data_IF_439603499417
#
_entry.id   IF_439603499417
#
_cell.length_a   1.000
_cell.length_b   1.000
_cell.length_c   1.000
_cell.angle_alpha   90.00
_cell.angle_beta   90.00
_cell.angle_gamma   90.00
#
_symmetry.space_group_name_H-M   'P 1'
#
loop_
_entity.id
_entity.type
_entity.pdbx_description
1 polymer ?
#
# COMPACT_ATOMS: atom_id res chain seq x y z
N UNK A 1 -0.80 -2.55 29.11
CA UNK A 1 -0.56 -3.35 27.81
C UNK A 1 -1.15 -3.08 26.21
N UNK A 2 -2.19 -1.87 26.65
CA UNK A 2 -3.08 -1.32 25.20
C UNK A 2 -2.41 -0.09 24.77
N UNK A 3 -1.33 0.57 25.11
CA UNK A 3 -0.92 2.25 25.02
C UNK A 3 0.21 1.92 24.18
N UNK A 4 1.07 0.78 23.95
CA UNK A 4 2.31 0.29 22.90
C UNK A 4 1.49 0.36 21.50
N UNK A 5 0.17 -0.69 21.20
CA UNK A 5 -0.67 -0.99 20.10
C UNK A 5 -0.74 0.71 19.82
N UNK A 6 -1.23 1.47 20.57
CA UNK A 6 -1.52 3.17 19.55
C UNK A 6 -0.16 3.32 19.46
N UNK A 7 0.85 3.78 19.94
CA UNK A 7 1.80 4.41 19.55
C UNK A 7 2.24 3.87 18.55
N UNK A 8 2.34 2.51 18.46
CA UNK A 8 2.98 2.30 17.07
C UNK A 8 2.09 2.26 15.89
N UNK A 9 0.73 2.02 16.23
CA UNK A 9 0.24 2.50 14.56
C UNK A 9 0.20 4.26 14.59
N UNK A 10 0.45 4.81 15.77
CA UNK A 10 0.74 6.47 15.28
C UNK A 10 1.78 6.51 14.57
N UNK A 11 2.50 5.94 14.94
CA UNK A 11 4.65 6.10 14.77
C UNK A 11 4.50 5.69 12.94
N UNK A 12 3.70 4.62 12.89
CA UNK A 12 3.73 4.37 10.78
C UNK A 12 2.63 5.49 10.50
N UNK A 13 1.83 5.56 11.05
CA UNK A 13 0.91 6.90 10.33
C UNK A 13 1.84 8.28 10.11
N UNK A 14 2.92 8.50 11.33
CA UNK A 14 3.85 9.77 11.32
C UNK A 14 4.68 9.34 10.24
N UNK A 15 5.33 8.13 10.34
CA UNK A 15 6.14 7.74 9.02
C UNK A 15 5.56 7.91 7.67
N UNK A 16 4.67 7.75 7.29
CA UNK A 16 3.78 7.40 5.85
C UNK A 16 3.57 9.34 5.68
N UNK A 17 3.04 9.78 6.52
CA UNK A 17 2.74 11.48 6.51
C UNK A 17 3.76 12.00 5.59
N UNK A 18 5.07 11.67 6.03
CA UNK A 18 6.15 12.30 5.00
C UNK A 18 6.02 12.09 3.25
N UNK A 19 5.71 10.91 3.00
CA UNK A 19 5.81 10.52 1.65
C UNK A 19 4.54 10.73 0.95
N UNK A 20 3.32 10.89 2.07
CA UNK A 20 2.14 11.11 1.58
C UNK A 20 2.08 12.76 1.17
N UNK A 21 2.84 13.67 2.02
CA UNK A 21 2.49 15.29 1.89
C UNK A 21 3.93 15.68 0.74
N UNK A 22 4.90 14.82 0.23
CA UNK A 22 5.36 14.69 -1.36
C UNK A 22 4.74 14.39 -2.19
N UNK A 23 3.78 13.61 -2.01
CA UNK A 23 3.09 13.49 -3.32
C UNK A 23 2.40 14.19 -3.34
N UNK A 24 1.44 15.09 -1.93
CA UNK A 24 0.75 16.47 -2.28
C UNK A 24 1.38 16.92 -3.48
N UNK A 25 2.32 17.42 -2.89
CA UNK A 25 3.24 18.45 -3.71
C UNK A 25 3.41 18.07 -4.97
N UNK A 26 4.50 16.96 -5.53
CA UNK A 26 4.56 16.45 -6.43
C UNK A 26 3.11 16.80 -7.53
N UNK A 27 2.09 16.51 -6.83
CA UNK A 27 0.52 16.88 -7.89
C UNK A 27 0.49 18.20 -7.93
N UNK A 28 1.13 19.24 -7.20
CA UNK A 28 0.45 20.92 -7.73
C UNK A 28 1.34 20.75 -8.17
N UNK A 29 2.87 20.49 -8.61
CA UNK A 29 3.48 20.73 -9.60
C UNK A 29 3.63 20.44 -10.91
N UNK A 30 2.98 19.45 -10.89
CA UNK A 30 2.15 18.58 -12.31
C UNK A 30 1.08 19.42 -12.47
N UNK A 31 0.28 19.79 -11.73
CA UNK A 31 -0.72 21.11 -12.06
C UNK A 31 -0.66 22.09 -12.86
N UNK A 32 0.66 22.65 -12.06
CA UNK A 32 1.12 23.75 -12.71
C UNK A 32 1.79 23.93 -13.50
N UNK A 33 2.81 22.99 -14.29
CA UNK A 33 2.98 22.45 -15.29
C UNK A 33 1.70 22.50 -16.17
N UNK A 34 0.60 22.04 -15.66
CA UNK A 34 -0.39 21.59 -16.97
C UNK A 34 -1.11 22.92 -17.19
N UNK A 35 -0.94 23.76 -16.75
CA UNK A 35 -1.76 25.15 -16.38
C UNK A 35 -0.87 26.23 -17.22
N UNK A 36 1.04 25.96 -17.71
CA UNK A 36 1.92 26.39 -18.22
C UNK A 36 1.68 26.19 -19.30
N UNK A 37 1.33 24.97 -19.43
CA UNK A 37 1.26 24.65 -21.29
C UNK A 37 -0.28 25.18 -21.59
N UNK A 38 -1.40 25.22 -20.79
CA UNK A 38 -2.40 25.81 -21.39
C UNK A 38 -2.38 27.21 -21.80
N UNK A 39 -1.52 27.82 -20.86
CA UNK A 39 -1.45 29.32 -20.90
C UNK A 39 -0.11 29.55 -21.69
N UNK A 40 -0.05 28.81 -22.98
CA UNK A 40 1.19 28.69 -24.25
C UNK A 40 2.64 29.14 -23.80
N UNK A 41 2.75 29.20 -22.20
CA UNK A 41 4.23 29.91 -22.07
C UNK A 41 5.13 28.27 -21.79
N UNK A 42 4.91 27.18 -22.44
CA UNK A 42 5.42 25.70 -22.82
C UNK A 42 5.86 25.12 -21.68
N UNK A 43 6.32 23.96 -22.28
CA UNK A 43 6.53 22.71 -21.24
C UNK A 43 7.55 22.73 -20.86
N UNK A 44 7.29 23.04 -18.89
CA UNK A 44 8.79 22.88 -18.38
C UNK A 44 9.29 21.56 -18.24
N UNK A 45 10.21 20.80 -18.90
CA UNK A 45 10.26 19.15 -18.11
C UNK A 45 10.72 18.99 -16.99
N UNK A 46 11.84 19.82 -16.65
CA UNK A 46 11.99 19.89 -15.38
C UNK A 46 11.68 19.85 -14.44
N UNK A 47 10.47 20.81 -13.83
CA UNK A 47 9.21 20.44 -13.29
C UNK A 47 8.36 19.27 -13.44
N UNK A 48 8.57 19.20 -14.45
CA UNK A 48 7.23 17.93 -15.21
C UNK A 48 8.00 16.36 -14.30
N UNK A 49 9.16 16.25 -15.14
CA UNK A 49 9.69 14.80 -14.64
C UNK A 49 9.66 15.00 -13.12
N UNK A 50 10.57 16.45 -12.26
CA UNK A 50 10.59 16.26 -11.01
C UNK A 50 9.18 16.10 -9.81
N UNK A 51 7.40 16.63 -10.95
CA UNK A 51 6.08 16.42 -10.12
C UNK A 51 6.31 14.89 -10.34
N UNK A 52 6.24 14.60 -11.62
CA UNK A 52 6.06 13.09 -11.62
C UNK A 52 6.78 12.00 -10.62
N UNK A 53 7.91 12.36 -10.84
CA UNK A 53 8.57 11.34 -9.69
C UNK A 53 8.62 11.91 -7.98
N UNK A 54 8.28 12.55 -8.08
CA UNK A 54 7.89 13.38 -6.64
C UNK A 54 6.52 12.61 -6.36
N UNK A 55 5.54 12.54 -7.33
CA UNK A 55 4.13 11.90 -7.19
C UNK A 55 4.35 9.87 -7.25
N UNK A 56 5.00 9.95 -7.94
CA UNK A 56 5.19 8.67 -8.18
C UNK A 56 5.60 8.03 -6.93
N UNK A 57 6.65 8.37 -6.71
CA UNK A 57 7.70 8.08 -5.47
C UNK A 57 7.22 7.96 -4.49
N UNK A 58 6.08 9.10 -4.18
CA UNK A 58 5.47 8.90 -2.94
C UNK A 58 4.62 8.02 -2.43
N UNK A 59 3.58 7.80 -3.87
CA UNK A 59 2.90 6.55 -3.94
C UNK A 59 3.18 5.49 -3.77
N UNK A 60 4.31 5.20 -4.18
CA UNK A 60 5.37 4.02 -4.91
C UNK A 60 5.52 3.75 -3.14
N UNK A 61 5.99 4.31 -2.28
CA UNK A 61 6.41 4.38 -1.33
C UNK A 61 5.42 3.95 0.12
N UNK A 62 4.23 4.76 -0.06
CA UNK A 62 3.21 4.87 0.48
C UNK A 62 2.34 3.44 0.02
N UNK A 63 2.02 2.86 -0.81
CA UNK A 63 1.96 1.56 -1.32
C UNK A 63 2.65 0.20 -1.06
N UNK A 64 3.90 0.20 -1.05
CA UNK A 64 5.07 -0.67 -0.48
C UNK A 64 4.64 -1.04 0.80
N UNK A 65 4.61 0.00 1.68
CA UNK A 65 4.65 0.07 3.04
C UNK A 65 2.82 -0.30 3.89
N UNK A 66 2.04 0.25 2.53
CA UNK A 66 0.74 -0.61 2.99
C UNK A 66 0.74 -1.84 2.73
N UNK A 67 0.85 -1.99 1.69
CA UNK A 67 1.19 -3.75 1.53
C UNK A 67 1.79 -4.85 2.39
N UNK A 68 3.23 -4.13 2.66
CA UNK A 68 3.72 -4.97 4.19
C UNK A 68 3.27 -4.96 4.99
N UNK A 69 2.50 -4.38 5.11
CA UNK A 69 1.37 -4.05 6.59
C UNK A 69 0.43 -5.02 6.30
N UNK A 70 -0.22 -5.14 5.38
CA UNK A 70 -1.50 -5.99 5.25
C UNK A 70 -1.72 -7.34 4.78
N UNK A 71 -0.47 -7.40 4.39
CA UNK A 71 0.43 -9.08 4.48
C UNK A 71 0.12 -9.47 6.17
N UNK A 72 0.62 -9.01 6.87
CA UNK A 72 0.73 -9.75 8.00
C UNK A 72 -0.71 -9.73 9.12
N UNK A 73 -1.80 -9.00 8.51
CA UNK A 73 -3.37 -8.67 8.91
C UNK A 73 -3.72 -10.47 8.62
N UNK A 74 -3.41 -11.29 7.71
CA UNK A 74 -3.82 -12.50 7.62
C UNK A 74 -5.45 -12.11 8.16
N UNK A 75 -6.23 -11.56 7.81
CA UNK A 75 -7.56 -12.38 7.59
C UNK A 75 -8.13 -13.17 7.04
N UNK A 76 -6.91 -14.57 6.60
CA UNK A 76 -7.48 -15.92 6.50
C UNK A 76 -9.11 -15.55 6.53
N UNK A 77 -9.78 -15.70 5.70
CA UNK A 77 -11.16 -15.66 5.68
C UNK A 77 -11.72 -16.91 6.51
N UNK A 78 -13.26 -16.58 7.70
CA UNK A 78 -13.19 -17.89 7.99
C UNK A 78 -13.50 -18.86 6.81
N UNK A 79 -14.21 -18.86 6.21
CA UNK A 79 -13.90 -19.98 5.05
C UNK A 79 -12.84 -20.66 4.51
N UNK A 80 -11.38 -19.84 4.58
CA UNK A 80 -10.53 -21.05 4.18
C UNK A 80 -9.91 -21.54 5.40
N UNK A 81 -10.07 -21.48 6.56
CA UNK A 81 -10.12 -22.49 7.75
C UNK A 81 -10.66 -23.53 7.35
N UNK A 82 -12.29 -23.28 6.89
CA UNK A 82 -12.94 -24.19 6.79
C UNK A 82 -12.91 -25.65 5.84
N UNK A 83 -12.32 -24.96 4.73
CA UNK A 83 -11.59 -25.64 3.64
C UNK A 83 -10.61 -26.32 3.60
N UNK A 84 -9.22 -25.82 4.70
CA UNK A 84 -8.47 -26.45 5.27
C UNK A 84 -8.81 -27.78 6.18
N UNK A 85 -9.75 -27.42 6.66
CA UNK A 85 -10.44 -28.48 8.17
C UNK A 85 -11.05 -30.06 7.00
N UNK A 86 -12.10 -29.25 5.65
CA UNK A 86 -12.71 -30.47 4.45
C UNK A 86 -11.59 -31.46 4.60
N UNK A 87 -10.27 -30.57 3.56
CA UNK A 87 -9.48 -31.31 3.22
C UNK A 87 -7.89 -32.16 3.71
N UNK A 88 -8.08 -32.20 5.17
CA UNK A 88 -7.20 -32.52 6.33
C UNK A 88 -8.27 -34.12 6.97
N UNK A 89 -9.49 -33.72 6.70
CA UNK A 89 -10.89 -34.63 7.33
C UNK A 89 -10.99 -35.44 6.48
N UNK A 90 -10.68 -35.20 4.85
CA UNK A 90 -10.68 -36.13 3.61
C UNK A 90 -9.92 -36.58 3.59
N UNK A 91 -8.14 -36.59 3.59
CA UNK A 91 -6.98 -37.10 4.04
C UNK A 91 -6.74 -38.03 5.01
N UNK A 92 -7.44 -37.70 6.23
CA UNK A 92 -7.26 -38.81 7.14
C UNK A 92 -8.31 -39.92 6.79
N UNK A 93 -9.23 -39.56 6.23
CA UNK A 93 -10.36 -40.89 5.96
C UNK A 93 -9.81 -41.63 4.54
N UNK A 94 -8.89 -41.13 3.73
CA UNK A 94 -8.29 -41.95 2.45
C UNK A 94 -7.23 -42.64 3.03
N UNK A 95 -6.40 -41.90 4.10
CA UNK A 95 -4.73 -43.01 4.95
C UNK A 95 -5.87 -44.05 5.65
N UNK A 96 -7.04 -44.31 6.37
CA UNK A 96 -7.56 -45.10 7.06
C UNK A 96 -8.35 -46.77 6.05
N UNK A 97 -8.56 -46.13 5.34
CA UNK A 97 -9.29 -47.02 4.28
C UNK A 97 -7.49 -47.46 3.10
N UNK A 98 -6.60 -47.52 3.50
CA UNK A 98 -5.39 -47.45 2.59
C UNK A 98 -4.49 -48.26 3.86
N UNK A 99 -5.07 -48.97 4.56
CA UNK A 99 -4.22 -49.66 5.54
C UNK A 99 -5.49 -50.62 6.42
#
# INVERSE_FOLDING_TARGET
MWQTMIYQRILALLILCIPGVAAVYGWTLLRDVFFDYFAGEGLHWGLFSLGVFLFLGGIALVGSFLFYRDAKRNQIQPMLLLLLRKIKKKKASKQANNS
#
